data_IF_576291428940
#
_entry.id   IF_576291428940
#
_cell.length_a   1.000
_cell.length_b   1.000
_cell.length_c   1.000
_cell.angle_alpha   90.00
_cell.angle_beta   90.00
_cell.angle_gamma   90.00
#
_symmetry.space_group_name_H-M   'P 1'
#
loop_
_entity.id
_entity.type
_entity.pdbx_description
1 polymer ?
#
# COMPACT_ATOMS: atom_id res chain seq x y z
N UNK A 1 -7.86 -9.32 -33.64
CA UNK A 1 -7.45 -8.55 -33.26
C UNK A 1 -5.84 -8.90 -32.73
N UNK A 2 -4.98 -7.84 -32.72
CA UNK A 2 -3.31 -8.50 -31.99
C UNK A 2 -4.06 -8.63 -30.48
N UNK A 3 -3.46 -9.84 -29.82
CA UNK A 3 -3.61 -9.67 -28.10
C UNK A 3 -2.39 -8.54 -27.73
N UNK A 4 -3.04 -7.38 -27.00
CA UNK A 4 -2.40 -6.47 -26.14
C UNK A 4 -1.54 -7.30 -24.99
N UNK A 5 -0.10 -6.31 -24.67
CA UNK A 5 0.79 -7.00 -24.06
C UNK A 5 0.80 -6.25 -22.96
N UNK A 6 0.69 -6.63 -21.38
CA UNK A 6 0.59 -5.84 -19.96
C UNK A 6 2.05 -6.33 -19.73
N UNK A 7 2.96 -5.30 -19.50
CA UNK A 7 3.98 -5.13 -18.54
C UNK A 7 3.69 -5.44 -16.71
N UNK A 8 4.24 -6.41 -15.93
CA UNK A 8 3.74 -6.23 -14.58
C UNK A 8 4.87 -6.88 -13.58
N UNK A 9 5.22 -5.28 -12.86
CA UNK A 9 6.59 -5.11 -12.04
C UNK A 9 5.93 -5.78 -11.14
N UNK A 10 6.83 -6.63 -10.41
CA UNK A 10 7.06 -7.95 -9.21
C UNK A 10 5.84 -8.64 -9.78
N UNK A 11 6.20 -10.29 -9.21
CA UNK A 11 6.01 -11.08 -9.53
C UNK A 11 5.78 -12.15 -8.17
N UNK A 12 5.87 -11.82 -6.97
CA UNK A 12 5.44 -12.03 -5.59
C UNK A 12 4.18 -12.72 -6.00
N UNK A 13 3.63 -13.24 -4.70
CA UNK A 13 2.26 -14.09 -4.27
C UNK A 13 1.23 -12.51 -4.22
N UNK A 14 1.86 -11.50 -3.83
CA UNK A 14 0.84 -10.21 -3.83
C UNK A 14 0.67 -9.35 -5.20
N UNK A 15 1.59 -9.88 -6.29
CA UNK A 15 1.02 -9.49 -7.93
C UNK A 15 0.21 -10.66 -8.48
N UNK A 16 0.05 -11.76 -8.01
CA UNK A 16 -0.69 -12.67 -8.50
C UNK A 16 -2.29 -12.12 -9.26
N UNK A 17 -2.54 -12.07 -8.10
CA UNK A 17 -4.23 -11.46 -8.68
C UNK A 17 -4.15 -10.86 -9.97
N UNK A 18 -2.92 -9.69 -10.14
CA UNK A 18 -3.39 -8.56 -11.28
C UNK A 18 -2.54 -9.87 -12.48
N UNK A 19 -2.00 -10.97 -12.38
CA UNK A 19 -1.15 -11.86 -13.70
C UNK A 19 -2.76 -12.46 -13.70
N UNK A 20 -3.10 -12.67 -13.02
CA UNK A 20 -4.60 -13.66 -13.31
C UNK A 20 -5.51 -13.12 -13.84
N UNK A 21 -5.94 -11.97 -13.32
CA UNK A 21 -6.78 -11.09 -13.65
C UNK A 21 -6.64 -10.70 -15.52
N UNK A 22 -5.09 -10.30 -15.66
CA UNK A 22 -4.82 -10.08 -16.54
C UNK A 22 -5.35 -11.29 -18.07
N UNK A 23 -4.41 -12.26 -17.40
CA UNK A 23 -4.99 -13.65 -18.70
C UNK A 23 -5.77 -13.62 -18.48
N UNK A 24 -7.27 -13.45 -17.34
CA UNK A 24 -8.55 -13.67 -17.64
C UNK A 24 -9.23 -13.02 -19.25
N UNK A 25 -8.42 -11.38 -18.85
CA UNK A 25 -8.76 -10.50 -20.01
C UNK A 25 -8.39 -10.86 -21.12
N UNK A 26 -7.46 -11.70 -21.72
CA UNK A 26 -7.16 -12.41 -22.78
C UNK A 26 -6.00 -11.32 -22.78
N UNK A 27 -4.91 -11.14 -22.02
CA UNK A 27 -3.97 -10.22 -22.40
C UNK A 27 -2.64 -11.49 -22.23
N UNK A 28 -1.59 -10.65 -23.47
CA UNK A 28 -0.37 -11.25 -22.66
C UNK A 28 0.55 -10.70 -21.60
N UNK A 29 1.21 -11.40 -20.88
CA UNK A 29 1.35 -10.74 -19.38
C UNK A 29 3.13 -11.29 -19.14
N UNK A 30 3.64 -10.15 -19.31
CA UNK A 30 5.03 -10.09 -19.06
C UNK A 30 5.62 -9.75 -17.52
N UNK A 31 6.24 -10.50 -16.80
CA UNK A 31 6.58 -9.91 -15.27
C UNK A 31 8.01 -10.21 -15.18
N UNK A 32 8.09 -8.90 -14.43
CA UNK A 32 9.51 -8.67 -13.79
C UNK A 32 9.89 -8.50 -12.52
N UNK A 33 11.34 -9.40 -12.10
CA UNK A 33 11.28 -9.40 -10.91
C UNK A 33 12.25 -10.43 -10.29
N UNK A 34 12.98 -10.37 -9.37
CA UNK A 34 14.43 -11.67 -9.17
C UNK A 34 13.25 -13.03 -8.92
N UNK A 35 13.75 -14.11 -9.45
CA UNK A 35 13.84 -15.49 -9.92
C UNK A 35 13.09 -16.15 -8.39
N UNK A 36 14.04 -15.58 -7.39
CA UNK A 36 13.70 -16.26 -6.02
C UNK A 36 12.08 -15.24 -5.66
N UNK A 37 11.04 -16.76 -4.94
CA UNK A 37 9.99 -15.91 -4.28
C UNK A 37 9.26 -15.41 -5.79
N UNK A 38 9.44 -15.74 -6.98
CA UNK A 38 8.66 -15.47 -7.97
C UNK A 38 7.66 -16.27 -8.33
N UNK A 39 6.62 -16.51 -7.93
CA UNK A 39 5.22 -17.48 -7.70
C UNK A 39 4.78 -17.11 -9.26
N UNK A 40 4.66 -15.41 -10.18
CA UNK A 40 3.92 -14.92 -11.02
C UNK A 40 4.67 -15.98 -12.31
N UNK A 41 6.12 -16.33 -11.69
CA UNK A 41 7.13 -16.90 -13.52
C UNK A 41 6.58 -18.03 -13.88
N UNK A 42 5.59 -18.68 -12.86
CA UNK A 42 4.58 -19.93 -13.28
C UNK A 42 3.47 -19.97 -14.55
N UNK A 43 2.43 -18.62 -13.93
CA UNK A 43 1.22 -18.56 -14.97
C UNK A 43 1.44 -17.24 -15.36
N UNK A 44 2.61 -16.57 -16.18
CA UNK A 44 2.90 -15.38 -16.68
C UNK A 44 2.99 -16.15 -18.07
N UNK A 45 3.19 -15.49 -19.21
CA UNK A 45 3.57 -15.72 -20.21
C UNK A 45 5.09 -15.54 -20.65
N UNK A 46 5.47 -14.31 -20.17
CA UNK A 46 6.84 -14.02 -19.98
C UNK A 46 7.32 -13.57 -18.70
N UNK A 47 8.59 -14.08 -18.21
CA UNK A 47 9.46 -13.99 -16.91
C UNK A 47 10.96 -13.25 -17.51
N UNK A 48 11.08 -12.07 -16.49
CA UNK A 48 12.68 -11.59 -16.67
C UNK A 48 13.20 -11.87 -15.07
N UNK A 49 13.79 -12.28 -15.20
CA UNK A 49 14.83 -12.09 -13.85
C UNK A 49 15.59 -10.73 -14.22
N UNK A 50 14.80 -9.58 -13.52
CA UNK A 50 15.39 -8.45 -13.36
C UNK A 50 14.34 -7.65 -12.39
N UNK A 51 15.46 -7.13 -11.38
CA UNK A 51 15.27 -6.36 -10.13
C UNK A 51 13.99 -5.49 -10.10
N UNK A 52 12.81 -5.02 -9.68
CA UNK A 52 11.35 -4.58 -10.05
C UNK A 52 12.20 -2.69 -10.10
N UNK A 53 13.22 -2.29 -9.25
CA UNK A 53 14.46 -0.71 -9.82
C UNK A 53 14.89 -1.07 -10.92
N UNK A 54 15.54 -1.89 -11.54
CA UNK A 54 16.55 -1.76 -12.77
C UNK A 54 15.34 -1.22 -14.06
N UNK A 55 15.22 0.26 -14.12
CA UNK A 55 14.47 0.13 -14.39
C UNK A 55 14.64 0.96 -15.76
N UNK A 56 16.20 1.10 -16.23
CA UNK A 56 16.07 1.27 -17.59
C UNK A 56 16.43 0.00 -18.18
N UNK A 57 16.90 -1.48 -17.43
CA UNK A 57 16.95 -2.40 -17.93
C UNK A 57 15.52 -3.06 -18.17
N UNK A 58 14.85 -2.76 -17.70
CA UNK A 58 12.96 -3.37 -18.09
C UNK A 58 12.86 -2.45 -18.93
N UNK A 59 12.68 -0.61 -19.60
CA UNK A 59 12.62 -0.13 -20.18
C UNK A 59 12.75 -0.80 -21.86
N UNK A 60 14.31 -1.00 -21.47
CA UNK A 60 14.50 -1.86 -22.85
C UNK A 60 13.82 -3.25 -23.37
N UNK A 61 13.47 -4.22 -22.11
CA UNK A 61 12.91 -5.01 -22.71
C UNK A 61 11.50 -4.52 -22.77
N UNK A 62 10.84 -3.94 -22.35
CA UNK A 62 9.15 -3.43 -22.71
C UNK A 62 9.26 -2.71 -23.70
N UNK A 63 10.28 -2.16 -24.34
CA UNK A 63 10.71 -1.78 -25.63
C UNK A 63 10.54 -2.58 -27.19
N UNK A 64 11.45 -3.36 -26.27
CA UNK A 64 11.61 -4.69 -27.76
C UNK A 64 10.41 -5.74 -27.71
N UNK A 65 9.91 -5.78 -26.31
CA UNK A 65 8.32 -6.66 -26.22
C UNK A 65 6.98 -5.84 -26.92
N UNK A 66 7.69 -4.41 -26.97
CA UNK A 66 6.59 -3.51 -27.63
C UNK A 66 5.40 -3.65 -26.63
N UNK A 67 5.29 -3.46 -25.32
CA UNK A 67 3.82 -3.38 -24.47
C UNK A 67 3.05 -2.50 -24.93
N UNK A 68 1.78 -2.92 -24.13
CA UNK A 68 0.44 -1.92 -24.19
C UNK A 68 0.37 -1.35 -23.40
N UNK A 69 0.77 -1.48 -22.18
CA UNK A 69 0.20 -0.89 -20.96
C UNK A 69 1.93 -1.70 -19.85
N UNK A 70 1.72 -0.95 -18.60
CA UNK A 70 2.55 -1.19 -17.74
C UNK A 70 1.78 -0.66 -16.10
N UNK A 71 1.82 -1.79 -15.46
CA UNK A 71 1.73 -1.23 -13.74
C UNK A 71 2.24 -2.44 -12.58
N UNK A 72 1.54 -2.24 -11.75
CA UNK A 72 2.15 -2.91 -10.28
C UNK A 72 0.68 -3.50 -9.51
N UNK A 73 0.64 -3.66 -8.60
CA UNK A 73 -0.11 -3.59 -7.30
C UNK A 73 0.55 -4.27 -6.00
N UNK A 74 0.23 -3.45 -4.82
CA UNK A 74 1.04 -3.90 -3.40
C UNK A 74 2.32 -3.63 -3.43
N UNK A 75 3.11 -3.06 -4.34
CA UNK A 75 4.60 -2.83 -4.10
C UNK A 75 4.79 -1.30 -4.49
N UNK A 76 5.32 -0.44 -2.97
CA UNK A 76 5.39 0.47 -3.58
C UNK A 76 6.61 1.35 -4.60
N UNK A 77 7.69 0.32 -3.85
CA UNK A 77 9.21 0.43 -4.74
C UNK A 77 9.11 0.07 -6.20
N UNK A 78 8.33 -0.35 -6.46
CA UNK A 78 7.74 -0.83 -8.36
C UNK A 78 7.27 0.39 -8.77
N UNK A 79 6.42 1.71 -7.76
CA UNK A 79 5.83 2.51 -8.66
C UNK A 79 6.32 3.47 -9.18
N UNK A 80 7.83 4.01 -8.92
CA UNK A 80 8.64 4.49 -9.48
C UNK A 80 9.23 4.06 -11.21
N UNK A 81 9.76 2.55 -10.95
CA UNK A 81 10.01 1.96 -12.09
C UNK A 81 8.43 1.85 -12.90
N UNK A 82 7.49 1.79 -12.81
CA UNK A 82 6.44 1.89 -13.53
C UNK A 82 5.94 3.44 -14.37
N UNK A 83 6.39 4.27 -13.26
CA UNK A 83 6.02 5.49 -14.21
C UNK A 83 6.86 6.01 -14.90
N UNK A 84 8.04 5.71 -14.91
CA UNK A 84 9.53 5.75 -15.87
C UNK A 84 9.13 4.80 -17.20
N UNK A 85 8.82 3.55 -17.38
CA UNK A 85 9.22 2.78 -18.21
C UNK A 85 7.62 3.28 -18.82
N UNK A 86 6.62 4.02 -18.82
CA UNK A 86 5.22 4.29 -18.96
C UNK A 86 5.63 5.50 -19.52
N UNK A 87 6.25 6.64 -18.94
CA UNK A 87 6.73 7.82 -19.85
C UNK A 87 7.75 7.90 -20.67
N UNK A 88 8.55 7.00 -20.76
CA UNK A 88 9.42 6.96 -21.71
C UNK A 88 8.64 6.32 -23.09
N UNK A 89 7.67 5.77 -23.16
CA UNK A 89 7.18 4.92 -23.79
C UNK A 89 6.14 5.32 -24.25
N UNK A 90 5.53 6.60 -23.64
CA UNK A 90 4.10 7.31 -23.93
C UNK A 90 2.96 6.34 -23.40
N UNK A 91 2.90 5.76 -22.69
CA UNK A 91 1.96 4.63 -22.19
C UNK A 91 1.14 5.72 -21.08
N UNK A 92 0.01 5.58 -20.62
CA UNK A 92 -0.81 5.67 -19.70
C UNK A 92 0.11 5.80 -18.01
N UNK A 93 -0.13 6.66 -17.50
CA UNK A 93 0.74 6.12 -16.05
C UNK A 93 0.49 7.60 -15.04
N UNK A 94 1.51 7.46 -14.46
CA UNK A 94 1.79 8.31 -13.44
C UNK A 94 3.29 9.22 -13.93
N UNK A 95 2.87 11.00 -13.64
CA UNK A 95 4.72 11.37 -14.60
C UNK A 95 5.37 10.95 -13.32
N UNK A 96 6.84 10.34 -13.87
CA UNK A 96 7.86 9.96 -12.83
C UNK A 96 8.47 10.30 -11.57
N UNK A 97 8.44 11.71 -11.60
CA UNK A 97 8.71 13.00 -10.11
C UNK A 97 7.51 12.49 -9.24
N UNK A 98 6.30 12.31 -9.70
CA UNK A 98 5.02 12.21 -8.95
C UNK A 98 5.01 11.23 -8.34
N UNK A 99 5.47 9.66 -9.09
CA UNK A 99 6.04 8.27 -8.55
C UNK A 99 6.51 8.54 -7.17
N UNK A 100 8.16 8.82 -7.63
CA UNK A 100 9.21 9.43 -6.61
C UNK A 100 8.76 9.95 -5.59
N UNK A 101 8.36 10.99 -5.66
CA UNK A 101 7.50 11.65 -4.58
C UNK A 101 6.34 11.13 -3.70
N UNK A 102 5.57 10.10 -3.85
CA UNK A 102 4.83 9.63 -3.16
C UNK A 102 5.76 8.26 -2.59
N UNK A 103 6.74 7.58 -3.02
CA UNK A 103 7.66 6.72 -2.71
C UNK A 103 8.52 7.47 -1.78
N UNK A 104 8.72 8.54 -1.71
CA UNK A 104 9.87 9.39 -0.78
C UNK A 104 8.72 10.05 0.63
N UNK A 105 8.96 9.61 1.59
CA UNK A 105 8.42 10.27 2.73
C UNK A 105 8.13 11.79 3.24
N UNK A 106 9.35 12.28 2.79
CA UNK A 106 9.89 13.14 3.37
C UNK A 106 9.40 13.79 1.81
N UNK A 107 9.59 14.07 0.82
CA UNK A 107 9.09 14.87 -0.34
C UNK A 107 7.28 14.83 -0.19
N UNK A 108 7.05 13.65 -0.11
CA UNK A 108 5.48 13.43 0.19
C UNK A 108 4.86 14.70 1.47
N UNK A 109 5.47 14.62 2.94
CA UNK A 109 5.38 15.54 3.66
C UNK A 109 5.09 16.71 3.00
N UNK A 110 6.29 17.28 2.28
CA UNK A 110 6.75 19.01 1.82
C UNK A 110 5.17 19.15 1.21
N UNK A 111 4.94 17.69 -0.08
CA UNK A 111 3.74 18.54 -0.79
C UNK A 111 2.17 18.39 0.10
N UNK A 112 1.97 17.39 1.24
CA UNK A 112 1.14 17.43 2.17
C UNK A 112 0.63 19.12 2.76
N UNK A 113 2.24 19.63 3.20
CA UNK A 113 2.23 20.77 4.17
C UNK A 113 1.63 21.89 2.98
N UNK A 114 2.56 22.33 1.58
CA UNK A 114 1.71 23.00 0.83
C UNK A 114 0.69 22.80 0.74
N UNK A 115 0.24 22.11 0.33
CA UNK A 115 -1.87 21.75 -0.09
C UNK A 115 -2.42 21.78 1.12
N UNK A 116 -1.89 22.26 2.22
CA UNK A 116 -3.01 22.21 3.27
C UNK A 116 -3.60 20.84 3.94
N UNK A 117 -2.78 19.63 3.41
CA UNK A 117 -3.50 18.70 3.80
C UNK A 117 -2.67 18.38 5.38
N UNK A 118 -3.28 17.75 6.07
CA UNK A 118 -3.52 17.38 7.58
C UNK A 118 -2.40 15.88 7.41
N UNK A 119 -1.46 16.35 8.17
CA UNK A 119 -0.39 15.31 8.35
C UNK A 119 0.69 15.43 9.50
N UNK A 120 0.91 14.89 10.02
CA UNK A 120 2.26 14.54 11.18
C UNK A 120 3.04 15.55 11.04
N UNK A 121 4.16 16.16 11.90
CA UNK A 121 4.68 17.00 12.33
C UNK A 121 6.04 16.55 11.43
N UNK A 122 6.88 16.62 11.21
CA UNK A 122 8.16 15.74 10.45
C UNK A 122 8.96 16.47 10.90
N UNK A 123 10.09 16.35 10.65
CA UNK A 123 11.60 16.60 10.30
C UNK A 123 12.49 15.58 9.53
N UNK A 124 13.43 16.15 8.55
CA UNK A 124 14.54 15.07 8.15
C UNK A 124 15.78 15.25 9.26
N UNK A 125 16.31 14.31 8.91
CA UNK A 125 18.00 13.91 9.30
C UNK A 125 18.42 13.38 8.45
N UNK A 126 20.07 13.58 8.01
CA UNK A 126 20.85 12.98 7.14
C UNK A 126 22.03 12.56 8.51
N UNK A 127 23.17 11.86 7.50
CA UNK A 127 24.38 11.96 8.21
C UNK A 127 25.30 13.23 8.51
N UNK A 128 25.04 14.14 7.82
CA UNK A 128 25.96 15.40 7.81
C UNK A 128 24.91 16.39 8.68
N UNK A 129 23.92 16.10 8.96
CA UNK A 129 22.39 16.96 9.58
C UNK A 129 22.65 16.70 11.50
N UNK A 130 22.50 15.22 11.65
CA UNK A 130 22.23 14.85 12.97
C UNK A 130 23.14 15.27 13.87
N UNK A 131 24.03 16.04 14.18
CA UNK A 131 24.60 17.02 14.88
C UNK A 131 24.44 18.47 15.08
N UNK A 132 23.35 18.70 13.94
CA UNK A 132 23.38 20.31 13.58
C UNK A 132 22.82 21.09 14.91
N UNK A 133 22.85 22.32 15.26
CA UNK A 133 21.96 22.72 16.46
C UNK A 133 20.52 22.45 15.88
N UNK A 134 20.45 22.96 14.41
CA UNK A 134 18.89 23.13 13.80
C UNK A 134 18.50 21.84 14.10
N UNK A 135 19.10 20.96 14.11
CA UNK A 135 17.89 19.14 14.08
C UNK A 135 18.02 19.42 15.61
N UNK A 136 19.28 19.55 16.54
CA UNK A 136 19.08 19.76 18.03
C UNK A 136 17.96 20.44 18.77
N UNK A 137 17.74 21.50 17.93
CA UNK A 137 16.91 22.41 18.37
C UNK A 137 15.20 22.49 17.89
N UNK A 138 15.26 21.71 16.75
CA UNK A 138 14.08 21.41 16.09
C UNK A 138 13.30 19.79 16.94
N UNK A 139 14.37 19.32 17.43
CA UNK A 139 13.71 18.17 18.51
C UNK A 139 12.98 18.73 19.08
N UNK A 140 13.55 19.77 19.89
CA UNK A 140 12.94 20.05 20.94
C UNK A 140 11.04 20.39 20.86
N UNK A 141 10.95 21.18 19.85
CA UNK A 141 9.52 21.13 18.99
C UNK A 141 8.08 19.89 18.84
N UNK A 142 9.06 18.95 19.18
CA UNK A 142 8.34 17.44 19.36
C UNK A 142 7.85 17.32 20.54
N UNK A 143 7.00 16.25 21.08
CA UNK A 143 6.30 16.04 22.44
C UNK A 143 6.50 14.66 21.70
N UNK A 144 6.89 14.13 23.28
CA UNK A 144 6.92 12.15 23.28
C UNK A 144 5.74 11.88 23.38
N UNK A 145 5.82 10.85 23.08
CA UNK A 145 6.29 9.74 22.37
C UNK A 145 6.42 10.38 20.75
N UNK A 146 7.42 9.75 20.30
CA UNK A 146 7.56 10.11 18.65
C UNK A 146 8.27 9.25 17.78
N UNK A 147 7.89 9.17 16.27
CA UNK A 147 9.02 7.92 15.15
C UNK A 147 9.66 8.42 14.95
N UNK A 148 10.87 7.72 14.90
CA UNK A 148 11.76 7.67 14.15
C UNK A 148 11.84 6.49 12.83
N UNK A 149 11.93 6.99 11.54
CA UNK A 149 11.87 6.19 10.30
C UNK A 149 12.68 6.16 8.86
N UNK A 150 13.19 5.27 8.61
CA UNK A 150 13.60 5.83 7.14
C UNK A 150 12.67 6.58 6.35
N UNK A 151 13.19 7.28 5.22
CA UNK A 151 12.09 8.10 4.28
C UNK A 151 11.97 7.76 2.71
N UNK A 152 12.64 6.70 2.33
CA UNK A 152 12.05 5.54 1.29
C UNK A 152 11.90 4.37 1.17
N UNK A 153 11.33 3.83 2.70
CA UNK A 153 11.58 2.49 2.82
C UNK A 153 10.09 2.08 3.36
N UNK A 154 9.48 1.07 2.72
CA UNK A 154 7.89 0.11 3.47
C UNK A 154 8.17 -0.93 4.39
N UNK A 155 6.96 -1.25 4.62
CA UNK A 155 6.98 -2.62 5.95
C UNK A 155 7.46 -2.29 7.18
N UNK A 156 7.18 -1.12 8.12
CA UNK A 156 7.80 -0.82 9.27
C UNK A 156 9.46 -1.12 9.19
N UNK A 157 9.78 -0.93 8.32
CA UNK A 157 11.53 -1.26 8.27
C UNK A 157 11.90 -0.34 8.87
N UNK A 158 13.05 -0.42 9.98
CA UNK A 158 13.64 0.63 10.67
C UNK A 158 12.79 1.56 11.12
N UNK A 159 11.82 1.43 11.65
CA UNK A 159 10.77 2.15 12.26
C UNK A 159 10.58 2.24 13.62
N UNK A 160 11.04 3.24 14.83
CA UNK A 160 11.31 3.24 15.73
C UNK A 160 10.58 4.05 16.52
N UNK A 161 9.50 3.25 17.65
CA UNK A 161 8.74 4.93 18.70
C UNK A 161 9.90 5.44 19.80
N UNK A 162 10.10 6.32 20.21
CA UNK A 162 11.02 6.88 21.05
C UNK A 162 10.10 7.30 21.94
N UNK A 163 10.20 7.61 23.09
CA UNK A 163 9.73 7.10 24.37
C UNK A 163 10.23 8.66 25.09
N UNK A 164 11.85 8.66 25.58
CA UNK A 164 12.81 9.89 26.17
C UNK A 164 13.94 10.15 25.22
N UNK A 165 14.54 11.51 25.40
CA UNK A 165 15.84 12.22 24.97
C UNK A 165 17.01 10.85 24.21
N UNK A 166 17.09 10.38 24.91
CA UNK A 166 18.27 9.54 25.07
C UNK A 166 17.96 8.43 23.73
N UNK A 167 17.00 8.01 23.51
CA UNK A 167 16.56 6.99 22.33
C UNK A 167 16.78 7.95 21.04
N UNK A 168 17.08 9.01 20.98
CA UNK A 168 16.73 10.00 19.43
C UNK A 168 17.96 9.41 18.67
N UNK A 169 19.76 9.38 18.88
CA UNK A 169 20.41 8.82 18.32
C UNK A 169 20.37 7.45 17.59
N UNK A 170 20.27 6.48 18.41
CA UNK A 170 20.40 5.57 18.14
C UNK A 170 19.05 5.16 17.05
N UNK A 171 17.84 5.60 17.65
CA UNK A 171 16.83 5.11 16.60
C UNK A 171 16.87 6.25 15.16
N UNK A 172 17.92 7.28 15.06
CA UNK A 172 17.80 8.17 13.89
C UNK A 172 19.00 7.42 12.59
N UNK A 173 20.14 6.97 13.66
CA UNK A 173 21.02 6.07 13.15
C UNK A 173 20.58 4.68 12.30
N UNK A 174 19.67 4.02 13.32
CA UNK A 174 18.79 2.75 12.55
C UNK A 174 17.63 2.86 11.45
N UNK A 175 17.60 4.34 11.59
CA UNK A 175 16.54 4.50 10.42
C UNK A 175 17.28 4.87 9.13
N UNK A 176 18.46 5.79 9.41
CA UNK A 176 19.71 6.12 8.22
C UNK A 176 20.32 4.67 7.77
N UNK A 177 20.69 3.86 8.65
CA UNK A 177 21.05 2.32 7.75
C UNK A 177 20.52 1.38 7.60
N UNK A 178 18.79 1.95 7.30
CA UNK A 178 18.04 1.07 6.57
C UNK A 178 17.33 2.12 5.44
N UNK A 179 17.07 3.53 5.53
CA UNK A 179 17.53 4.11 4.18
C UNK A 179 18.22 3.96 2.93
N UNK A 180 17.79 3.94 1.65
CA UNK A 180 18.32 3.77 0.19
C UNK A 180 19.23 5.36 0.24
N UNK A 181 18.85 5.99 0.86
CA UNK A 181 19.30 7.23 0.87
C UNK A 181 20.01 8.00 1.69
N UNK A 182 20.15 6.93 3.15
CA UNK A 182 20.62 7.59 4.23
C UNK A 182 20.24 8.44 4.82
N UNK A 183 18.58 8.92 4.69
CA UNK A 183 17.98 9.15 5.33
C UNK A 183 16.95 9.06 6.43
N UNK A 184 17.22 9.71 7.84
CA UNK A 184 16.04 9.47 8.42
C UNK A 184 14.54 10.57 8.65
N UNK A 185 13.58 9.84 9.17
CA UNK A 185 12.33 10.93 9.31
C UNK A 185 12.22 10.78 11.12
N UNK A 186 12.36 11.96 11.35
CA UNK A 186 11.68 12.39 12.71
C UNK A 186 10.01 12.85 12.60
N UNK A 187 8.88 12.14 13.37
CA UNK A 187 7.71 12.72 13.23
C UNK A 187 6.87 12.69 14.85
N UNK A 188 5.63 13.22 14.32
CA UNK A 188 4.85 13.02 15.30
C UNK A 188 4.39 11.67 15.42
N UNK A 189 4.43 10.99 16.79
CA UNK A 189 3.71 9.85 17.30
C UNK A 189 2.00 10.11 17.35
N UNK A 190 1.43 10.03 16.24
CA UNK A 190 -0.19 10.22 16.34
C UNK A 190 -0.57 8.43 16.39
N UNK A 191 -1.12 8.93 18.21
CA UNK A 191 -2.16 7.89 18.42
C UNK A 191 -3.98 7.49 17.92
N UNK A 192 -4.13 6.49 17.84
CA UNK A 192 -5.53 6.72 17.03
C UNK A 192 -5.45 5.51 16.30
N UNK A 193 -6.84 5.46 15.93
CA UNK A 193 -7.82 4.44 15.01
C UNK A 193 -7.15 4.57 13.54
N UNK A 194 -6.39 3.64 13.17
CA UNK A 194 -5.96 3.48 11.65
C UNK A 194 -6.76 2.82 10.82
N UNK A 195 -6.63 3.34 9.75
CA UNK A 195 -7.67 3.01 8.44
C UNK A 195 -6.66 3.32 7.18
N UNK A 196 -7.19 2.70 6.40
CA UNK A 196 -6.45 3.13 4.67
C UNK A 196 -7.85 3.31 4.20
N UNK A 197 -7.52 4.00 2.82
CA UNK A 197 -8.56 4.49 1.75
C UNK A 197 -8.15 3.98 0.31
N UNK A 198 -8.89 3.43 -0.25
CA UNK A 198 -9.10 3.14 -1.35
C UNK A 198 -9.04 3.81 -2.93
N UNK A 199 -8.23 4.17 -3.97
CA UNK A 199 -9.02 5.08 -4.81
C UNK A 199 -8.15 4.57 -6.52
N UNK A 200 -9.10 4.96 -7.03
CA UNK A 200 -8.79 4.78 -8.35
C UNK A 200 -9.13 6.01 -9.24
N UNK A 201 -7.80 6.33 -9.83
CA UNK A 201 -7.64 7.63 -10.79
C UNK A 201 -7.25 7.06 -11.93
N UNK A 202 -7.94 8.71 -13.31
CA UNK A 202 -7.61 8.48 -14.32
C UNK A 202 -7.54 9.67 -14.86
N UNK A 203 -6.67 10.34 -15.57
CA UNK A 203 -6.25 11.33 -16.18
C UNK A 203 -6.66 12.66 -15.15
N UNK A 204 -6.27 12.48 -14.16
CA UNK A 204 -6.67 13.71 -12.94
C UNK A 204 -7.71 13.02 -11.99
N UNK A 205 -8.73 12.70 -12.44
CA UNK A 205 -10.51 12.50 -11.91
C UNK A 205 -10.03 11.09 -11.07
N UNK A 206 -10.24 11.36 -10.11
CA UNK A 206 -10.16 10.29 -8.54
C UNK A 206 -11.28 10.37 -8.05
N UNK A 207 -11.28 8.80 -8.27
CA UNK A 207 -12.72 8.14 -8.22
C UNK A 207 -12.44 7.07 -6.23
N UNK A 208 -13.33 7.41 -5.49
CA UNK A 208 -13.01 6.94 -4.18
C UNK A 208 -13.89 5.65 -4.53
N UNK A 209 -13.40 4.45 -3.42
CA UNK A 209 -13.65 2.51 -3.44
C UNK A 209 -13.88 2.62 -2.37
N UNK A 210 -13.04 2.95 -1.29
CA UNK A 210 -13.42 2.23 0.00
C UNK A 210 -12.56 2.60 0.93
N UNK A 211 -12.96 2.66 2.35
CA UNK A 211 -12.26 2.92 3.72
C UNK A 211 -12.37 1.43 4.46
N UNK A 212 -11.23 1.22 5.08
CA UNK A 212 -10.92 0.15 5.30
C UNK A 212 -10.59 0.20 7.06
N UNK A 213 -10.96 -0.24 7.72
CA UNK A 213 -10.81 -0.42 9.42
C UNK A 213 -9.60 -1.27 9.40
N UNK A 214 -8.31 -1.13 10.11
CA UNK A 214 -7.19 -2.01 10.11
C UNK A 214 -7.15 -1.66 11.56
N UNK A 215 -6.78 -3.41 11.85
CA UNK A 215 -6.73 -3.79 13.29
C UNK A 215 -5.09 -4.29 13.55
N UNK A 216 -4.38 -3.76 14.22
CA UNK A 216 -2.41 -4.16 14.27
C UNK A 216 -2.26 -4.28 15.75
N UNK A 217 -1.02 -5.22 15.94
CA UNK A 217 -0.65 -5.28 17.16
C UNK A 217 -0.09 -3.88 17.42
N UNK A 218 0.14 -3.94 18.82
CA UNK A 218 0.81 -2.97 19.22
C UNK A 218 2.34 -2.19 18.61
N UNK A 219 3.12 -1.33 19.61
CA UNK A 219 4.21 -0.92 18.99
C UNK A 219 5.01 -2.40 20.09
N UNK A 220 6.26 -3.13 19.59
CA UNK A 220 7.44 -2.06 18.70
C UNK A 220 6.53 -2.53 16.79
N UNK A 221 5.81 -3.44 16.79
CA UNK A 221 5.65 -3.90 15.41
C UNK A 221 4.87 -3.72 14.04
N UNK A 222 3.46 -3.09 14.86
CA UNK A 222 1.95 -2.65 14.30
C UNK A 222 2.82 -3.78 12.99
N UNK A 223 1.67 -4.99 13.19
CA UNK A 223 1.65 -5.80 12.23
C UNK A 223 -0.22 -6.00 11.85
N UNK A 224 -0.56 -5.87 10.50
CA UNK A 224 -2.04 -5.86 10.72
C UNK A 224 -2.33 -7.54 11.25
N UNK A 225 -3.45 -7.33 11.86
CA UNK A 225 -4.16 -8.24 12.32
C UNK A 225 -5.37 -8.65 11.57
N UNK A 226 -6.03 -7.99 11.11
CA UNK A 226 -7.67 -7.78 10.49
C UNK A 226 -7.89 -6.42 9.29
N UNK A 227 -8.21 -6.31 8.81
CA UNK A 227 -8.89 -5.46 7.78
C UNK A 227 -10.53 -5.91 7.00
N UNK A 228 -11.18 -4.73 7.30
CA UNK A 228 -12.84 -5.10 7.19
C UNK A 228 -13.07 -3.33 6.43
N UNK A 229 -14.35 -4.16 5.69
CA UNK A 229 -15.04 -2.87 4.58
C UNK A 229 -16.69 -3.09 4.68
N UNK A 230 -17.18 -2.11 4.95
CA UNK A 230 -16.51 -0.53 4.39
C UNK A 230 -15.78 -0.39 6.23
N UNK A 231 -15.63 0.62 6.54
CA UNK A 231 -15.16 1.49 7.90
C UNK A 231 -16.48 1.94 8.69
N UNK A 232 -16.19 1.43 10.00
CA UNK A 232 -17.67 1.55 10.46
C UNK A 232 -17.54 3.19 11.23
N UNK A 233 -16.69 4.17 10.69
CA UNK A 233 -16.73 5.59 10.72
C UNK A 233 -18.26 6.38 10.23
N UNK A 234 -18.59 7.52 10.62
CA UNK A 234 -19.76 8.46 9.82
C UNK A 234 -19.62 8.30 8.50
N UNK A 235 -20.42 8.63 7.15
CA UNK A 235 -21.25 9.76 6.55
C UNK A 235 -19.79 10.29 6.09
N UNK A 236 -20.52 11.36 7.34
CA UNK A 236 -19.44 12.71 7.21
C UNK A 236 -18.15 12.62 7.47
N UNK A 237 -17.34 11.65 8.43
CA UNK A 237 -16.18 11.62 7.75
C UNK A 237 -15.82 10.84 6.88
N UNK A 238 -16.65 9.55 6.21
CA UNK A 238 -16.04 9.31 4.67
C UNK A 238 -15.70 10.51 3.95
N UNK A 239 -16.99 11.34 3.78
CA UNK A 239 -16.88 12.51 2.72
C UNK A 239 -15.34 13.66 3.47
N UNK A 240 -15.75 13.66 3.94
CA UNK A 240 -13.95 14.16 4.81
C UNK A 240 -12.80 13.79 4.13
N UNK A 241 -12.54 12.92 4.57
CA UNK A 241 -11.54 11.35 4.42
C UNK A 241 -11.02 11.21 2.54
N UNK A 242 -12.33 11.74 2.07
CA UNK A 242 -12.18 11.39 0.04
C UNK A 242 -11.60 12.62 -0.56
N UNK A 243 -11.98 13.35 0.52
CA UNK A 243 -11.72 14.88 0.33
C UNK A 243 -10.45 15.60 0.67
N UNK A 244 -10.19 15.25 1.96
CA UNK A 244 -8.45 15.08 1.72
C UNK A 244 -8.01 14.54 0.99
N UNK A 245 -8.20 12.70 0.71
CA UNK A 245 -7.50 12.47 -0.10
C UNK A 245 -7.08 12.93 -1.38
N UNK A 246 -8.35 13.34 -1.94
CA UNK A 246 -8.26 13.85 -3.48
C UNK A 246 -7.04 15.08 -3.66
N UNK A 247 -7.60 15.60 -2.38
CA UNK A 247 -6.61 16.78 -2.25
C UNK A 247 -4.97 16.52 -2.36
N UNK A 248 -4.68 15.64 -1.38
CA UNK A 248 -3.47 14.73 -1.30
C UNK A 248 -2.75 14.13 -2.62
N UNK A 249 -3.92 13.31 -3.26
CA UNK A 249 -3.85 13.16 -4.55
C UNK A 249 -2.84 13.97 -5.79
N UNK A 250 -3.67 15.38 -5.63
CA UNK A 250 -3.19 16.09 -6.41
C UNK A 250 -2.43 16.97 -5.78
N UNK A 251 -1.87 16.87 -4.63
CA UNK A 251 -0.63 17.22 -4.24
C UNK A 251 0.43 16.97 -4.66
N UNK A 252 0.97 15.48 -4.44
CA UNK A 252 1.34 14.24 -4.96
C UNK A 252 1.89 14.44 -6.46
N UNK A 253 0.50 14.81 -7.63
CA UNK A 253 0.30 14.86 -8.55
C UNK A 253 0.35 13.61 -9.23
N UNK A 254 -0.17 12.54 -8.54
CA UNK A 254 -1.04 11.05 -9.02
C UNK A 254 -2.68 10.98 -9.98
N UNK A 255 -1.98 11.17 -11.08
CA UNK A 255 -3.26 11.26 -11.75
C UNK A 255 -3.54 9.81 -12.28
N UNK A 256 -3.32 8.85 -12.83
CA UNK A 256 -3.38 7.88 -12.83
C UNK A 256 -3.08 6.41 -12.07
N UNK A 257 -4.06 5.34 -12.03
CA UNK A 257 -4.28 4.22 -11.59
C UNK A 257 -4.38 3.63 -9.97
N UNK A 258 -3.93 3.38 -9.32
CA UNK A 258 -4.73 2.65 -7.88
C UNK A 258 -3.78 3.66 -6.99
N UNK A 259 -4.40 4.04 -6.04
CA UNK A 259 -3.92 4.33 -4.57
C UNK A 259 -4.28 4.30 -3.78
N UNK A 260 -3.85 3.53 -2.78
CA UNK A 260 -3.86 3.72 -1.42
C UNK A 260 -3.01 4.74 0.14
N UNK A 261 -4.04 5.05 0.13
CA UNK A 261 -4.05 6.07 1.85
C UNK A 261 -3.88 5.59 2.93
N UNK A 262 -3.22 5.75 3.74
CA UNK A 262 -2.85 5.41 5.13
C UNK A 262 -3.44 6.63 6.48
N UNK A 263 -4.33 6.36 7.04
CA UNK A 263 -5.10 7.57 8.19
C UNK A 263 -4.75 7.18 9.30
N UNK A 264 -4.10 8.09 10.58
CA UNK A 264 -4.76 7.96 11.51
C UNK A 264 -5.83 9.00 12.53
N UNK A 265 -6.95 8.21 13.19
CA UNK A 265 -7.85 9.10 13.53
C UNK A 265 -7.98 9.36 15.33
N UNK A 266 -7.62 10.04 15.73
CA UNK A 266 -7.53 10.66 16.96
C UNK A 266 -8.58 10.32 17.94
N UNK A 267 -8.90 9.90 19.09
CA UNK A 267 -10.33 9.64 20.22
C UNK A 267 -10.39 11.54 20.17
N UNK A 268 -9.68 12.61 19.79
CA UNK A 268 -10.77 13.98 19.83
C UNK A 268 -11.01 13.91 18.07
N UNK A 269 -10.96 13.46 17.11
CA UNK A 269 -11.59 13.42 15.59
C UNK A 269 -10.69 14.03 14.79
N UNK A 270 -8.81 14.31 15.09
CA UNK A 270 -8.15 14.68 14.42
C UNK A 270 -7.82 13.76 13.50
N UNK A 271 -7.74 13.81 12.24
CA UNK A 271 -7.30 12.98 10.86
C UNK A 271 -6.01 13.82 10.58
N UNK A 272 -5.04 12.82 10.45
CA UNK A 272 -3.75 12.81 9.70
C UNK A 272 -3.68 11.88 8.95
N UNK A 273 -3.04 12.33 7.39
CA UNK A 273 -2.58 11.09 6.50
C UNK A 273 -1.33 10.77 6.97
N UNK A 274 -0.79 9.38 6.92
CA UNK A 274 0.13 9.03 7.09
C UNK A 274 1.37 8.40 5.88
N UNK A 275 0.51 8.25 5.13
CA UNK A 275 0.89 7.26 4.15
C UNK A 275 0.31 7.53 2.72
N UNK A 276 0.11 7.92 1.18
CA UNK A 276 0.32 7.34 0.02
C UNK A 276 0.86 6.41 -0.77
N UNK A 277 0.24 5.11 -1.26
CA UNK A 277 1.25 4.50 -1.94
C UNK A 277 0.60 4.71 -3.41
N UNK A 278 1.54 5.07 -4.34
CA UNK A 278 0.79 4.89 -6.03
C UNK A 278 0.20 4.00 -6.70
N UNK A 279 -0.36 2.87 -5.72
CA UNK A 279 -0.63 1.25 -5.87
C UNK A 279 -2.07 1.16 -4.95
N UNK A 280 -2.38 -0.03 -5.71
CA UNK A 280 -3.47 -0.59 -4.71
C UNK A 280 -2.63 -0.66 -3.60
N UNK A 281 -3.43 -0.81 -2.71
CA UNK A 281 -3.33 -1.88 -1.55
C UNK A 281 -3.22 -3.21 -1.03
N UNK A 282 -2.25 -3.69 -0.21
CA UNK A 282 -1.93 -5.11 -0.25
C UNK A 282 -2.99 -6.15 0.38
N UNK A 283 -2.25 -7.15 0.94
CA UNK A 283 -2.56 -7.78 2.16
C UNK A 283 -4.84 -8.34 1.88
N UNK A 284 -5.13 -8.38 0.33
CA UNK A 284 -6.18 -8.41 -0.01
C UNK A 284 -7.12 -7.66 -0.13
N UNK A 285 -6.55 -6.20 0.54
CA UNK A 285 -7.71 -4.90 0.47
C UNK A 285 -8.04 -4.30 -0.76
N UNK A 286 -7.11 -4.39 -1.99
CA UNK A 286 -7.30 -3.73 -2.86
C UNK A 286 -7.75 -5.26 -3.88
N UNK A 287 -7.59 -5.93 -3.54
CA UNK A 287 -7.63 -7.51 -4.39
C UNK A 287 -8.77 -8.05 -4.42
N UNK A 288 -9.47 -8.00 -3.09
CA UNK A 288 -10.67 -8.73 -2.84
C UNK A 288 -11.77 -8.25 -2.06
N UNK A 289 -11.53 -7.19 -0.96
CA UNK A 289 -12.11 -6.63 -0.19
C UNK A 289 -12.58 -5.55 -0.95
N UNK A 290 -12.46 -4.61 -1.51
CA UNK A 290 -12.59 -4.06 -2.82
C UNK A 290 -13.96 -4.17 -3.34
N UNK A 291 -13.81 -5.53 -4.09
CA UNK A 291 -14.87 -6.27 -5.03
C UNK A 291 -15.66 -6.79 -4.23
N UNK A 292 -15.26 -7.52 -3.12
CA UNK A 292 -16.06 -8.31 -1.98
C UNK A 292 -17.46 -6.76 -1.30
N UNK A 293 -17.17 -6.13 -1.20
CA UNK A 293 -17.97 -4.70 -0.46
C UNK A 293 -18.58 -3.95 -1.55
N UNK A 294 -17.94 -3.54 -2.54
CA UNK A 294 -18.57 -2.40 -3.43
C UNK A 294 -19.29 -3.58 -5.08
N UNK A 295 -18.67 -4.96 -5.07
CA UNK A 295 -18.89 -5.38 -6.54
C UNK A 295 -18.10 -4.64 -7.21
N UNK A 296 -17.02 -3.51 -7.23
CA UNK A 296 -16.45 -3.16 -8.63
C UNK A 296 -14.93 -3.80 -8.13
N UNK A 297 -14.39 -4.72 -9.57
CA UNK A 297 -13.48 -5.36 -10.04
C UNK A 297 -12.50 -4.34 -9.86
N UNK A 298 -11.50 -4.22 -8.93
CA UNK A 298 -10.31 -2.91 -8.89
C UNK A 298 -9.37 -3.40 -9.62
N UNK A 299 -8.91 -4.73 -9.46
CA UNK A 299 -7.97 -5.27 -10.35
C UNK A 299 -8.02 -4.76 -11.93
N UNK A 300 -9.47 -5.26 -12.65
CA UNK A 300 -9.32 -5.15 -13.57
C UNK A 300 -9.55 -3.58 -13.72
N UNK A 301 -9.92 -2.89 -12.55
CA UNK A 301 -10.10 -0.92 -12.75
C UNK A 301 -8.07 -0.40 -13.29
N UNK A 302 -7.60 -0.77 -12.34
CA UNK A 302 -6.14 -0.96 -12.85
C UNK A 302 -5.16 -1.31 -13.80
N UNK A 303 -5.59 -2.35 -14.51
CA UNK A 303 -5.25 -3.31 -15.87
C UNK A 303 -5.96 -1.97 -17.06
N UNK A 304 -7.38 -1.48 -16.45
CA UNK A 304 -7.92 -0.90 -17.75
C UNK A 304 -7.41 0.66 -17.86
N UNK A 305 -6.87 1.66 -16.87
CA UNK A 305 -6.23 2.11 -16.64
C UNK A 305 -5.10 2.41 -17.31
N UNK A 306 -4.13 1.14 -16.78
CA UNK A 306 -2.90 1.15 -17.90
C UNK A 306 -3.01 0.68 -19.20
N UNK A 307 -4.03 0.55 -20.28
CA UNK A 307 -4.10 0.05 -21.10
C UNK A 307 -4.74 1.38 -21.96
N UNK A 308 -5.17 2.16 -20.76
CA UNK A 308 -6.14 3.45 -21.66
C UNK A 308 -7.73 3.35 -22.15
N UNK A 309 -8.21 2.38 -21.33
CA UNK A 309 -9.73 2.07 -21.59
C UNK A 309 -10.12 1.95 -20.63
N UNK A 310 -10.16 2.95 -19.61
CA UNK A 310 -10.84 3.15 -18.12
C UNK A 310 -12.16 3.35 -18.40
N UNK A 311 -12.96 2.67 -17.29
CA UNK A 311 -14.17 2.88 -17.45
C UNK A 311 -14.78 3.35 -15.73
N UNK A 312 -15.81 4.63 -15.56
CA UNK A 312 -15.92 4.89 -13.92
C UNK A 312 -16.49 3.63 -13.14
N UNK A 313 -15.62 3.30 -11.73
CA UNK A 313 -16.10 2.46 -11.15
C UNK A 313 -17.83 2.66 -10.71
N UNK A 314 -18.60 1.61 -10.94
CA UNK A 314 -19.71 1.40 -10.59
C UNK A 314 -20.16 0.50 -9.47
N UNK A 315 -20.35 1.33 -8.16
CA UNK A 315 -20.40 0.08 -7.12
C UNK A 315 -22.03 -0.56 -7.60
N UNK A 316 -22.07 -1.90 -7.23
CA UNK A 316 -23.35 -2.51 -7.69
C UNK A 316 -23.53 -3.61 -6.29
N UNK A 317 -22.70 -3.45 -5.68
CA UNK A 317 -23.09 -3.77 -4.27
C UNK A 317 -22.68 -3.09 -3.05
N UNK A 318 -23.14 -3.51 -2.04
CA UNK A 318 -23.38 -2.53 -0.35
C UNK A 318 -23.12 -4.04 0.44
N UNK A 319 -22.09 -4.72 0.67
CA UNK A 319 -21.51 -5.64 1.46
C UNK A 319 -20.95 -5.57 2.33
N UNK A 320 -20.26 -6.23 3.66
CA UNK A 320 -19.44 -6.12 4.21
C UNK A 320 -18.30 -7.06 4.00
N UNK A 321 -17.05 -6.73 4.14
CA UNK A 321 -16.00 -7.72 3.60
C UNK A 321 -14.54 -7.53 4.79
N UNK A 322 -14.15 -9.09 4.85
CA UNK A 322 -12.90 -8.49 5.52
C UNK A 322 -11.86 -9.93 5.73
N UNK A 323 -10.67 -9.83 5.88
CA UNK A 323 -9.78 -10.59 6.19
C UNK A 323 -9.61 -10.88 8.08
N UNK A 324 -9.41 -11.56 8.05
CA UNK A 324 -8.26 -12.38 9.74
C UNK A 324 -7.07 -12.88 9.21
N UNK A 325 -6.17 -12.77 9.63
CA UNK A 325 -4.87 -12.82 9.94
C UNK A 325 -4.85 -14.07 10.52
N UNK A 326 -4.15 -15.60 10.57
CA UNK A 326 -3.82 -16.05 11.63
C UNK A 326 -2.52 -16.45 12.14
N UNK A 327 -2.70 -15.79 13.67
CA UNK A 327 -1.25 -15.94 14.17
C UNK A 327 -1.68 -16.04 15.87
N UNK A 328 -0.41 -15.83 16.45
CA UNK A 328 -1.13 -16.33 17.90
C UNK A 328 -1.36 -15.28 18.74
N UNK A 329 -1.50 -14.03 18.38
CA UNK A 329 -2.50 -13.09 18.55
C UNK A 329 -3.72 -13.10 18.51
N UNK A 330 -4.05 -14.06 17.22
CA UNK A 330 -5.52 -14.38 16.72
C UNK A 330 -5.92 -15.75 16.59
N UNK A 331 -5.40 -16.55 17.72
CA UNK A 331 -5.77 -17.87 17.77
C UNK A 331 -6.54 -18.05 18.08
N UNK A 332 -7.88 -17.42 18.41
CA UNK A 332 -8.79 -17.73 18.62
C UNK A 332 -9.48 -17.95 17.36
N UNK A 333 -9.17 -17.17 16.43
CA UNK A 333 -9.56 -17.98 15.16
C UNK A 333 -9.62 -19.20 14.20
N UNK A 334 -8.07 -19.82 14.61
CA UNK A 334 -8.33 -20.97 14.22
C UNK A 334 -9.31 -21.81 14.32
N UNK A 335 -10.05 -22.75 15.21
CA UNK A 335 -11.47 -22.83 14.94
C UNK A 335 -12.20 -22.58 14.20
N UNK A 336 -12.31 -21.42 13.18
CA UNK A 336 -13.08 -21.51 12.12
C UNK A 336 -12.58 -21.40 11.14
N UNK A 337 -11.12 -21.77 11.15
CA UNK A 337 -10.29 -22.04 9.64
C UNK A 337 -10.58 -23.27 9.48
N UNK A 338 -10.23 -24.06 10.95
CA UNK A 338 -10.37 -25.82 10.75
C UNK A 338 -11.65 -26.18 10.14
N UNK A 339 -12.79 -25.78 10.37
CA UNK A 339 -13.88 -25.55 10.10
C UNK A 339 -14.85 -24.99 8.98
N UNK A 340 -13.98 -23.64 8.54
CA UNK A 340 -14.34 -22.39 7.51
C UNK A 340 -15.71 -23.20 6.44
N UNK A 341 -15.82 -24.44 6.30
CA UNK A 341 -16.48 -24.71 5.08
C UNK A 341 -18.23 -24.83 5.70
N UNK A 342 -18.07 -24.99 7.06
CA UNK A 342 -19.33 -24.05 8.09
C UNK A 342 -19.94 -23.21 8.05
N UNK A 343 -19.12 -22.31 7.80
CA UNK A 343 -19.33 -20.63 7.84
C UNK A 343 -19.56 -20.05 6.32
N UNK A 344 -20.89 -19.73 5.43
CA UNK A 344 -21.47 -19.67 4.21
C UNK A 344 -20.60 -18.14 4.24
N UNK A 345 -20.19 -17.45 5.29
CA UNK A 345 -19.68 -16.09 4.97
C UNK A 345 -18.55 -15.87 4.48
N UNK A 346 -17.94 -17.05 4.81
CA UNK A 346 -16.01 -17.41 4.13
C UNK A 346 -16.44 -17.65 2.90
N UNK A 347 -15.36 -17.02 2.34
CA UNK A 347 -15.66 -17.07 1.17
C UNK A 347 -14.08 -17.89 0.20
N UNK A 348 -13.09 -17.62 1.37
CA UNK A 348 -11.78 -17.52 0.83
C UNK A 348 -10.92 -18.17 2.64
N UNK A 349 -10.37 -19.11 2.22
CA UNK A 349 -9.54 -19.44 3.70
C UNK A 349 -8.15 -20.43 3.44
N UNK A 350 -7.28 -20.33 4.02
CA UNK A 350 -5.99 -21.10 3.20
C UNK A 350 -5.06 -20.54 5.07
N UNK A 351 -4.06 -21.85 5.27
CA UNK A 351 -3.40 -22.42 6.51
C UNK A 351 -1.57 -22.76 5.43
N UNK A 352 -1.62 -21.51 6.10
CA UNK A 352 -0.30 -22.04 5.69
C UNK A 352 1.24 -22.76 6.62
N UNK A 353 1.06 -22.12 7.89
CA UNK A 353 1.74 -22.86 8.98
C UNK A 353 0.50 -23.46 9.77
N UNK A 354 1.26 -24.49 10.09
CA UNK A 354 0.28 -24.82 11.22
C UNK A 354 0.77 -24.59 12.71
N UNK A 355 2.25 -23.81 12.78
CA UNK A 355 3.09 -23.34 14.21
C UNK A 355 2.49 -21.88 14.10
N UNK A 356 1.98 -21.49 15.14
CA UNK A 356 1.97 -20.31 15.68
C UNK A 356 2.87 -19.46 15.85
N UNK A 357 2.84 -17.95 15.13
CA UNK A 357 4.30 -17.45 15.93
C UNK A 357 3.74 -16.40 16.44
N UNK A 358 4.61 -15.49 17.27
CA UNK A 358 4.37 -14.10 17.55
C UNK A 358 4.34 -13.33 16.31
N UNK A 359 4.05 -12.73 16.05
CA UNK A 359 4.01 -11.59 14.70
C UNK A 359 5.23 -10.74 14.96
N UNK A 360 5.63 -10.69 14.62
CA UNK A 360 7.28 -9.43 14.12
C UNK A 360 6.78 -8.48 12.54
N UNK A 361 6.63 -9.12 12.29
CA UNK A 361 6.27 -9.12 10.49
C UNK A 361 5.22 -9.78 9.53
N UNK A 362 4.35 -9.54 8.29
CA UNK A 362 3.16 -10.07 8.07
C UNK A 362 3.62 -11.25 7.35
N UNK A 363 4.89 -11.78 6.89
CA UNK A 363 5.15 -12.89 6.81
C UNK A 363 5.55 -14.42 8.28
N UNK A 364 5.25 -13.69 9.18
CA UNK A 364 5.12 -14.59 10.10
C UNK A 364 3.36 -14.67 10.42
N UNK A 365 3.00 -14.61 9.68
CA UNK A 365 1.22 -15.12 9.93
C UNK A 365 1.48 -16.24 8.98
N UNK A 366 -0.03 -17.20 9.90
CA UNK A 366 0.30 -18.63 9.48
C UNK A 366 -0.76 -19.40 8.77
N UNK A 367 -1.49 -18.21 8.09
CA UNK A 367 -3.20 -18.49 7.52
C UNK A 367 -3.87 -17.12 7.34
N UNK A 368 -5.14 -17.27 6.97
CA UNK A 368 -6.32 -16.14 7.15
C UNK A 368 -7.44 -16.87 6.27
N UNK A 369 -8.43 -16.43 6.68
CA UNK A 369 -9.89 -16.45 5.81
C UNK A 369 -10.42 -14.99 5.32
N UNK A 370 -11.02 -14.86 4.30
CA UNK A 370 -11.54 -13.91 3.65
C UNK A 370 -13.08 -14.00 4.09
N UNK A 371 -14.04 -12.94 4.65
CA UNK A 371 -15.19 -13.15 4.37
C UNK A 371 -15.55 -12.14 3.48
N UNK A 372 -17.31 -12.44 3.29
CA UNK A 372 -18.36 -11.59 2.57
C UNK A 372 -19.79 -11.54 3.27
N UNK A 373 -20.67 -10.92 4.06
CA UNK A 373 -21.69 -10.85 4.71
C UNK A 373 -22.41 -9.79 4.54
N UNK A 374 -23.75 -9.64 5.01
CA UNK A 374 -24.68 -8.32 4.90
C UNK A 374 -24.40 -7.41 6.27
N UNK A 375 -23.71 -8.20 7.11
CA UNK A 375 -23.12 -7.07 8.14
C UNK A 375 -21.52 -7.34 8.52
N UNK A 376 -20.75 -6.51 9.54
CA UNK A 376 -19.52 -7.11 9.73
C UNK A 376 -20.04 -8.47 10.39
N UNK A 377 -18.92 -9.26 10.04
CA UNK A 377 -18.61 -10.62 11.10
C UNK A 377 -17.79 -10.26 11.90
N UNK A 378 -18.00 -10.56 13.01
CA UNK A 378 -17.41 -10.32 14.31
C UNK A 378 -17.13 -12.46 14.97
N UNK A 379 -15.93 -12.51 15.73
CA UNK A 379 -15.98 -13.77 16.17
C UNK A 379 -16.06 -13.31 18.07
#
# INVERSE_FOLDING_TARGET
MKTKKLAVIGASYLQEPLVRKAKEMGLYTICFAWADGAKCAEICDKFYDISIVEKEQILKVCQDEKIDGICTIASDVAAPTVAYVANAMGLVGNDYEAAVRANNKYLMRNAFMKAGVPCPKYMMVTPETIHTPEVIDGLRDFQFPMITKPSDRSGSLGVTKINMPSEHYPAMELAMSKSFMHEAMVEEFIEGREISVEFISYKGTHYPLQITDKVTTEAPHFVELEHHQPSTLSDEMFAKIYDITKTALNALGLTNGASHAEYKITNEGRIAIMEIGGRMGGDFIGSDLVRLSTGYDFVKGVIAVALGVFEEPKMTIGKHSGVYFLCKETEAIKPILDDWKSHPEIVQCEITDTELRNVQCSADRSGYFIYQSDKKFTI
#
